data_IF_600965881481
#
_entry.id   IF_600965881481
#
_cell.length_a   1.000
_cell.length_b   1.000
_cell.length_c   1.000
_cell.angle_alpha   90.00
_cell.angle_beta   90.00
_cell.angle_gamma   90.00
#
_symmetry.space_group_name_H-M   'P 1'
#
loop_
_entity.id
_entity.type
_entity.pdbx_description
1 polymer ?
#
# COMPACT_ATOMS: atom_id res chain seq x y z
N UNK A 1 11.69 1.38 22.55
CA UNK A 1 11.91 2.96 21.84
C UNK A 1 13.06 2.35 20.64
N UNK A 2 12.10 2.78 19.32
CA UNK A 2 12.92 2.24 18.52
C UNK A 2 13.74 3.53 17.78
N UNK A 3 15.05 2.82 17.18
CA UNK A 3 15.88 4.08 16.58
C UNK A 3 15.26 3.97 15.37
N UNK A 4 15.20 5.47 15.17
CA UNK A 4 14.92 6.03 13.68
C UNK A 4 16.01 6.35 13.31
N UNK A 5 17.01 5.99 12.51
CA UNK A 5 18.06 6.32 11.88
C UNK A 5 17.74 7.31 10.68
N UNK A 6 18.06 8.68 10.67
CA UNK A 6 17.94 9.70 9.91
C UNK A 6 19.22 9.77 8.77
N UNK A 7 19.18 8.69 7.73
CA UNK A 7 20.07 8.84 6.49
C UNK A 7 19.81 9.88 5.51
N UNK A 8 21.05 10.92 5.75
CA UNK A 8 21.14 11.68 4.49
C UNK A 8 20.99 11.78 3.02
N UNK A 9 20.18 11.04 2.30
CA UNK A 9 19.90 11.05 1.48
C UNK A 9 18.78 9.77 1.55
N UNK A 10 17.19 10.18 1.43
CA UNK A 10 16.23 8.91 1.30
C UNK A 10 14.87 9.30 2.32
N UNK A 11 14.11 8.59 1.79
CA UNK A 11 12.74 8.41 2.84
C UNK A 11 12.93 7.76 3.76
N UNK A 12 11.80 8.29 5.20
CA UNK A 12 12.34 8.14 6.76
C UNK A 12 12.09 5.94 6.61
N UNK A 13 12.96 5.59 6.95
CA UNK A 13 13.02 4.04 6.99
C UNK A 13 13.03 3.44 8.26
N UNK A 14 12.63 2.18 8.89
CA UNK A 14 12.39 2.02 9.96
C UNK A 14 12.83 0.34 10.31
N UNK A 15 13.94 -0.14 10.68
CA UNK A 15 14.20 -1.23 10.83
C UNK A 15 13.44 -1.77 12.05
N UNK A 16 12.09 -2.93 11.68
CA UNK A 16 11.60 -3.49 12.53
C UNK A 16 11.76 -4.92 12.86
N UNK A 17 12.64 -5.21 13.80
CA UNK A 17 12.73 -6.62 14.15
C UNK A 17 11.71 -7.29 14.97
N UNK A 18 11.27 -8.52 14.18
CA UNK A 18 9.78 -9.01 14.70
C UNK A 18 10.36 -10.52 15.65
N UNK A 19 10.32 -11.02 16.27
CA UNK A 19 10.86 -12.29 17.17
C UNK A 19 9.59 -13.00 17.17
N UNK A 20 8.84 -14.02 16.11
CA UNK A 20 8.26 -14.83 16.07
C UNK A 20 8.07 -16.24 16.13
N UNK A 21 7.11 -16.84 17.23
CA UNK A 21 7.22 -18.32 17.40
C UNK A 21 7.31 -19.31 15.71
N UNK A 22 7.75 -20.61 16.18
CA UNK A 22 8.29 -21.33 15.05
C UNK A 22 7.20 -21.30 14.15
N UNK A 23 5.57 -21.54 14.25
CA UNK A 23 4.82 -22.36 13.80
C UNK A 23 4.06 -20.72 12.63
N UNK A 24 4.75 -19.11 13.17
CA UNK A 24 4.44 -17.55 12.29
C UNK A 24 5.34 -17.98 11.37
N UNK A 25 6.64 -18.27 11.51
CA UNK A 25 7.83 -18.10 10.67
C UNK A 25 7.44 -17.76 9.12
N UNK A 26 8.20 -17.36 8.52
CA UNK A 26 7.89 -17.02 7.00
C UNK A 26 8.97 -17.78 6.57
N UNK A 27 9.10 -18.78 6.12
CA UNK A 27 10.59 -19.78 5.71
C UNK A 27 10.71 -20.28 4.04
N UNK A 28 9.77 -19.54 3.84
CA UNK A 28 9.63 -20.25 2.12
C UNK A 28 9.05 -18.91 1.60
N UNK A 29 9.13 -18.79 -0.11
CA UNK A 29 8.23 -17.47 -0.52
C UNK A 29 7.50 -18.22 -0.86
N UNK A 30 6.43 -19.12 -0.50
CA UNK A 30 4.97 -19.09 -0.87
C UNK A 30 4.55 -19.10 0.53
N UNK A 31 5.32 -19.12 1.88
CA UNK A 31 5.01 -18.21 2.85
C UNK A 31 4.66 -17.13 2.89
N UNK A 32 5.41 -16.45 2.48
CA UNK A 32 5.79 -14.99 1.94
C UNK A 32 4.78 -14.51 1.63
N UNK A 33 4.28 -14.70 0.34
CA UNK A 33 3.23 -14.30 -0.46
C UNK A 33 1.49 -15.06 -0.09
N UNK A 34 1.75 -16.19 0.51
CA UNK A 34 -0.02 -16.52 1.45
C UNK A 34 0.14 -15.73 2.60
N UNK A 35 1.02 -15.80 3.65
CA UNK A 35 0.79 -15.48 4.90
C UNK A 35 1.83 -14.06 5.13
N UNK A 36 2.56 -13.81 4.84
CA UNK A 36 3.60 -13.13 4.99
C UNK A 36 3.35 -11.29 4.66
N UNK A 37 2.70 -11.57 3.68
CA UNK A 37 2.86 -10.04 3.13
C UNK A 37 1.42 -10.19 2.21
N UNK A 38 0.56 -8.90 2.46
CA UNK A 38 -1.04 -9.06 1.52
C UNK A 38 -1.18 -6.59 1.14
N UNK A 39 -1.23 -6.70 0.33
CA UNK A 39 -1.84 -5.77 -0.42
C UNK A 39 -3.46 -5.46 -0.17
N UNK A 40 -4.27 -6.48 0.74
CA UNK A 40 -5.63 -6.67 0.27
C UNK A 40 -6.13 -5.57 1.50
N UNK A 41 -7.38 -4.78 1.60
CA UNK A 41 -7.88 -4.43 3.03
C UNK A 41 -8.48 -5.35 3.59
N UNK A 42 -8.15 -5.42 5.05
CA UNK A 42 -8.11 -5.99 5.96
C UNK A 42 -9.84 -6.42 6.13
N UNK A 43 -10.30 -7.37 6.68
CA UNK A 43 -11.77 -7.51 6.88
C UNK A 43 -11.87 -7.00 8.34
N UNK A 44 -13.04 -5.91 8.56
CA UNK A 44 -13.23 -5.22 9.87
C UNK A 44 -14.06 -6.23 11.09
N UNK A 45 -14.29 -6.65 10.75
CA UNK A 45 -14.74 -8.29 11.07
C UNK A 45 -13.73 -9.71 11.88
N UNK A 46 -12.35 -9.78 11.18
CA UNK A 46 -11.48 -9.94 11.59
C UNK A 46 -10.71 -9.52 12.64
N UNK A 47 -10.85 -7.95 12.50
CA UNK A 47 -9.76 -7.19 12.81
C UNK A 47 -10.31 -5.92 12.62
N UNK A 48 -10.82 -5.23 13.57
CA UNK A 48 -11.22 -3.69 13.57
C UNK A 48 -9.79 -2.52 13.89
N UNK A 49 -9.14 -2.87 14.71
CA UNK A 49 -7.89 -2.06 15.14
C UNK A 49 -6.81 -1.86 13.94
N UNK A 50 -6.66 -3.12 13.14
CA UNK A 50 -6.41 -3.36 12.04
C UNK A 50 -6.51 -2.67 10.65
N UNK A 51 -8.22 -2.58 10.96
CA UNK A 51 -8.52 -2.02 9.91
C UNK A 51 -8.98 -0.57 9.67
N UNK A 52 -9.12 0.31 10.83
CA UNK A 52 -8.95 1.27 11.23
C UNK A 52 -7.70 1.98 10.87
N UNK A 53 -6.65 1.75 11.35
CA UNK A 53 -5.16 1.87 11.20
C UNK A 53 -5.04 1.72 9.70
N UNK A 54 -5.50 0.92 8.84
CA UNK A 54 -5.14 0.70 7.65
C UNK A 54 -5.45 1.86 6.98
N UNK A 55 -6.91 2.01 6.72
CA UNK A 55 -7.94 3.18 6.27
C UNK A 55 -7.39 4.12 6.65
N UNK A 56 -7.02 4.64 8.04
CA UNK A 56 -6.43 6.19 8.39
C UNK A 56 -4.71 6.08 7.87
N UNK A 57 -4.14 5.69 7.80
CA UNK A 57 -2.79 5.58 7.08
C UNK A 57 -2.87 5.18 5.85
N UNK A 58 -2.80 4.58 4.99
CA UNK A 58 -2.57 4.40 3.98
C UNK A 58 -4.08 4.31 3.08
N UNK A 59 -4.19 6.13 2.83
CA UNK A 59 -4.87 6.48 2.02
C UNK A 59 -3.84 6.82 0.59
N UNK A 60 -4.50 6.33 -0.35
CA UNK A 60 -3.74 6.54 -1.57
C UNK A 60 -3.32 7.89 -2.17
N UNK A 61 -2.09 8.04 -2.68
CA UNK A 61 -1.81 9.31 -3.54
C UNK A 61 -2.57 8.95 -4.97
N UNK A 62 -2.78 10.05 -5.69
CA UNK A 62 -3.25 10.68 -6.71
C UNK A 62 -4.49 11.05 -6.50
N UNK A 63 -5.64 11.34 -7.59
CA UNK A 63 -6.93 11.80 -7.56
C UNK A 63 -7.08 12.13 -5.73
N UNK A 64 -7.23 10.68 -4.52
CA UNK A 64 -7.53 11.05 -3.54
C UNK A 64 -6.72 11.78 -2.69
N UNK A 65 -5.39 12.03 -2.92
CA UNK A 65 -4.28 13.14 -2.46
C UNK A 65 -3.61 13.56 -3.20
N UNK A 66 -3.72 14.67 -3.91
CA UNK A 66 -2.73 15.04 -4.73
C UNK A 66 -1.81 16.15 -4.25
N UNK A 67 -1.49 15.76 -3.03
CA UNK A 67 -0.50 16.97 -2.13
C UNK A 67 0.60 15.77 -1.79
N UNK A 68 0.63 14.60 -1.91
CA UNK A 68 1.86 13.52 -1.79
C UNK A 68 3.17 13.94 -2.85
N UNK A 69 3.88 13.31 -1.56
CA UNK A 69 5.19 13.95 -2.77
C UNK A 69 5.39 13.34 -3.99
N UNK A 70 5.14 11.80 -4.24
CA UNK A 70 5.25 11.38 -5.64
C UNK A 70 3.76 11.87 -6.87
N UNK A 71 3.43 12.97 -6.48
CA UNK A 71 2.46 13.62 -7.20
C UNK A 71 3.44 14.34 -8.23
N UNK A 72 3.57 14.27 -9.97
CA UNK A 72 4.52 15.22 -10.71
C UNK A 72 3.66 15.51 -11.51
N UNK A 73 3.78 16.54 -11.90
CA UNK A 73 3.02 17.39 -13.21
C UNK A 73 3.68 16.60 -14.57
N UNK A 74 3.13 16.13 -15.31
CA UNK A 74 3.62 15.30 -16.67
C UNK A 74 2.76 16.42 -17.69
N UNK A 75 3.40 16.52 -18.66
CA UNK A 75 3.22 17.42 -20.03
C UNK A 75 2.49 16.19 -20.89
N UNK A 76 1.18 16.37 -21.31
CA UNK A 76 0.50 15.58 -22.05
C UNK A 76 0.32 16.67 -23.35
N UNK A 77 0.21 17.19 -24.75
CA UNK A 77 -0.52 17.62 -25.20
C UNK A 77 -0.56 19.27 -24.83
N UNK A 78 -0.19 19.93 -24.86
CA UNK A 78 0.50 21.29 -23.72
C UNK A 78 -0.83 21.58 -22.40
N UNK A 79 -1.23 20.17 -21.95
CA UNK A 79 -1.87 20.25 -20.51
C UNK A 79 -0.65 19.62 -19.75
N UNK A 80 -0.70 20.52 -18.39
CA UNK A 80 -0.43 19.26 -17.42
C UNK A 80 -0.93 18.88 -16.34
N UNK A 81 -1.03 17.37 -16.57
CA UNK A 81 -1.26 16.16 -15.74
C UNK A 81 -0.51 16.02 -14.80
N UNK A 82 -1.45 16.04 -12.98
CA UNK A 82 -0.89 16.02 -11.92
C UNK A 82 -0.43 14.21 -11.75
N UNK A 83 0.38 13.54 -11.24
CA UNK A 83 0.29 11.92 -12.16
C UNK A 83 1.36 11.88 -10.86
N UNK A 84 0.73 10.56 -10.22
CA UNK A 84 2.02 9.71 -9.58
C UNK A 84 2.82 9.12 -10.30
N UNK A 85 4.01 9.07 -10.24
CA UNK A 85 5.56 9.05 -10.34
C UNK A 85 5.76 7.23 -10.57
N UNK A 86 4.74 6.98 -8.99
CA UNK A 86 4.97 5.46 -8.94
C UNK A 86 3.80 4.91 -9.32
N UNK A 87 2.77 5.26 -10.27
CA UNK A 87 1.71 4.69 -10.84
C UNK A 87 0.77 3.83 -9.98
N UNK A 88 0.02 4.87 -8.82
CA UNK A 88 -0.88 4.70 -8.17
C UNK A 88 -1.86 5.56 -8.94
N UNK A 89 -3.54 4.80 -8.80
CA UNK A 89 -3.85 3.54 -8.18
C UNK A 89 -3.14 2.44 -8.86
N UNK A 90 -2.65 1.10 -8.08
CA UNK A 90 -2.52 -0.18 -9.78
C UNK A 90 -3.54 -0.85 -9.63
N UNK A 91 -3.15 -1.19 -11.22
CA UNK A 91 -4.65 -1.72 -11.59
C UNK A 91 -4.94 -3.25 -10.80
N UNK A 92 -6.03 -3.83 -10.88
CA UNK A 92 -6.89 -4.78 -10.15
C UNK A 92 -6.17 -6.29 -10.93
N UNK A 93 -5.59 -7.23 -9.71
CA UNK A 93 -4.49 -8.26 -9.86
C UNK A 93 -5.34 -9.14 -8.97
N UNK A 94 -5.46 -10.75 -9.87
CA UNK A 94 -5.93 -11.47 -8.79
C UNK A 94 -5.01 -11.98 -7.71
N UNK A 95 -3.85 -12.22 -8.35
CA UNK A 95 -2.48 -13.07 -7.55
C UNK A 95 -1.16 -12.70 -7.12
N UNK A 96 -0.62 -12.64 -6.20
CA UNK A 96 0.39 -11.56 -6.06
C UNK A 96 1.72 -12.74 -7.17
N UNK A 97 2.58 -11.83 -7.43
CA UNK A 97 3.71 -12.83 -8.82
C UNK A 97 4.40 -11.55 -8.43
N UNK A 98 5.75 -12.94 -8.11
CA UNK A 98 7.04 -12.28 -8.02
C UNK A 98 7.91 -12.28 -9.07
N UNK A 99 8.19 -11.07 -10.10
CA UNK A 99 8.98 -11.07 -11.37
C UNK A 99 10.18 -11.23 -11.54
N UNK A 100 10.90 -11.77 -12.35
CA UNK A 100 12.12 -12.48 -12.25
C UNK A 100 13.05 -11.22 -11.97
N UNK A 101 13.09 -9.48 -11.99
CA UNK A 101 13.82 -8.35 -11.82
C UNK A 101 13.23 -8.63 -9.82
N UNK A 102 12.77 -9.44 -9.13
CA UNK A 102 13.15 -9.32 -7.81
C UNK A 102 11.52 -8.11 -7.76
N UNK A 103 10.72 -8.13 -8.50
CA UNK A 103 9.67 -6.99 -7.88
C UNK A 103 8.43 -7.91 -7.55
N UNK A 104 7.85 -7.20 -6.81
CA UNK A 104 6.31 -8.11 -6.53
C UNK A 104 4.93 -7.38 -7.16
N UNK A 105 4.44 -7.47 -7.61
CA UNK A 105 2.75 -6.98 -8.50
C UNK A 105 2.02 -8.20 -7.22
N UNK A 106 1.34 -7.08 -5.86
CA UNK A 106 0.96 -7.31 -5.67
C UNK A 106 -0.69 -7.91 -5.81
N UNK A 107 -1.59 -9.09 -5.17
CA UNK A 107 -2.71 -9.15 -5.20
C UNK A 107 -3.59 -8.15 -4.93
N UNK A 108 -4.51 -7.78 -5.77
CA UNK A 108 -5.23 -6.28 -5.57
C UNK A 108 -6.95 -6.79 -6.47
N UNK A 109 -7.69 -7.65 -5.69
CA UNK A 109 -8.91 -8.34 -5.34
C UNK A 109 -9.74 -7.49 -6.16
N UNK A 110 -11.16 -7.92 -7.25
CA UNK A 110 -11.96 -6.89 -7.52
C UNK A 110 -13.03 -7.41 -6.46
N UNK A 111 -12.93 -7.60 -5.46
CA UNK A 111 -14.01 -8.45 -4.99
C UNK A 111 -15.45 -7.59 -4.16
N UNK A 112 -15.97 -6.12 -5.08
CA UNK A 112 -17.10 -5.62 -4.80
C UNK A 112 -16.94 -4.59 -3.52
N UNK A 113 -15.71 -4.74 -2.68
CA UNK A 113 -15.92 -4.50 -1.08
C UNK A 113 -14.90 -2.76 -1.66
N UNK A 114 -15.86 -1.85 -0.75
CA UNK A 114 -15.47 -0.44 -0.85
C UNK A 114 -15.69 0.13 0.63
N UNK A 115 -14.40 0.94 0.65
CA UNK A 115 -14.38 1.62 2.32
C UNK A 115 -14.77 3.36 1.97
N UNK A 116 -15.38 3.82 2.78
CA UNK A 116 -15.41 4.97 2.60
C UNK A 116 -14.28 5.73 3.51
N UNK A 117 -13.75 6.40 2.98
CA UNK A 117 -12.56 7.24 3.40
C UNK A 117 -12.64 9.07 3.97
N UNK A 118 -11.97 9.77 4.55
CA UNK A 118 -11.85 11.18 4.33
C UNK A 118 -10.48 11.76 4.02
N UNK A 119 -10.54 11.89 2.91
CA UNK A 119 -9.23 12.85 2.13
C UNK A 119 -9.63 14.41 1.98
N UNK A 120 -8.70 15.32 2.48
CA UNK A 120 -8.79 16.81 2.44
C UNK A 120 -10.65 17.11 2.67
N UNK A 121 -11.02 16.64 3.88
CA UNK A 121 -12.63 16.84 4.05
C UNK A 121 -13.71 16.39 3.02
N UNK A 122 -13.66 15.40 2.16
CA UNK A 122 -14.44 14.84 1.30
C UNK A 122 -14.56 13.33 1.64
N UNK A 123 -15.71 13.16 1.49
CA UNK A 123 -15.93 11.49 1.60
C UNK A 123 -15.28 10.55 0.01
N UNK A 124 -14.88 9.57 -0.01
CA UNK A 124 -14.11 9.03 -0.99
C UNK A 124 -14.49 7.55 -0.87
N UNK A 125 -15.36 6.99 -1.82
CA UNK A 125 -15.23 4.93 -1.92
C UNK A 125 -13.86 4.75 -2.45
N UNK A 126 -12.98 4.00 -1.45
CA UNK A 126 -11.80 3.28 -1.73
C UNK A 126 -11.91 2.01 -2.06
N UNK A 127 -11.73 1.09 -3.31
CA UNK A 127 -11.38 -0.23 -3.64
C UNK A 127 -10.56 -0.95 -2.89
N UNK A 128 -10.38 -1.86 -2.97
CA UNK A 128 -9.28 -2.95 -2.27
C UNK A 128 -8.02 -2.70 -3.20
N UNK A 129 -6.70 -2.44 -1.90
CA UNK A 129 -5.95 -1.26 -2.33
C UNK A 129 -5.03 -2.06 -3.79
#
# INVERSE_FOLDING_TARGET
>A
MYPVEKKGRGLPHIHLLLSLFDIDKVISSQDGENRGISAILPYKDKDIELFESVKKFMIPCGDLNRNCPCMEDKGLNEKKIKCCSKGYSNPFQQETIVLDNGLALFARLRDGRTIEVLSAGKGHELFNR
#
